data_IF_221708115309
#
_entry.id   IF_221708115309
#
_cell.length_a   1.000
_cell.length_b   1.000
_cell.length_c   1.000
_cell.angle_alpha   90.00
_cell.angle_beta   90.00
_cell.angle_gamma   90.00
#
_symmetry.space_group_name_H-M   'P 1'
#
loop_
_entity.id
_entity.type
_entity.pdbx_description
1 polymer ?
#
# COMPACT_ATOMS: atom_id res chain seq x y z
N UNK A 1 -17.54 -10.60 -23.42
CA UNK A 1 -16.90 -11.92 -23.67
C UNK A 1 -16.80 -12.89 -22.44
N UNK A 2 -17.72 -13.47 -23.11
CA UNK A 2 -17.91 -15.14 -22.18
C UNK A 2 -17.81 -15.98 -22.64
N UNK A 3 -16.47 -17.16 -21.35
CA UNK A 3 -15.32 -17.94 -21.45
C UNK A 3 -16.05 -18.77 -21.24
N UNK A 4 -15.83 -20.37 -21.69
CA UNK A 4 -16.03 -21.69 -20.73
C UNK A 4 -15.50 -22.20 -19.87
N UNK A 5 -13.94 -21.48 -19.45
CA UNK A 5 -13.08 -21.42 -18.62
C UNK A 5 -12.42 -20.63 -18.29
N UNK A 6 -11.81 -20.39 -17.27
CA UNK A 6 -11.14 -19.02 -16.96
C UNK A 6 -9.84 -19.01 -17.69
N UNK A 7 -9.52 -20.07 -18.35
CA UNK A 7 -8.20 -19.96 -18.97
C UNK A 7 -8.46 -19.59 -20.86
N UNK A 8 -9.80 -19.52 -20.95
CA UNK A 8 -10.54 -19.14 -22.24
C UNK A 8 -10.87 -17.53 -21.93
N UNK A 9 -10.31 -17.20 -20.83
CA UNK A 9 -10.63 -15.49 -20.77
C UNK A 9 -9.38 -14.88 -21.25
N UNK A 10 -9.74 -13.64 -22.17
CA UNK A 10 -8.63 -12.83 -22.93
C UNK A 10 -7.58 -12.32 -22.70
N UNK A 11 -7.92 -12.09 -21.12
CA UNK A 11 -6.66 -11.32 -20.23
C UNK A 11 -6.68 -12.50 -19.05
N UNK A 12 -5.46 -12.98 -19.01
CA UNK A 12 -4.98 -13.63 -17.43
C UNK A 12 -4.06 -13.00 -16.81
N UNK A 13 -4.40 -12.77 -15.94
CA UNK A 13 -3.53 -11.88 -14.98
C UNK A 13 -2.63 -12.37 -13.90
N UNK A 14 -1.36 -12.04 -13.40
CA UNK A 14 -0.77 -13.42 -12.51
C UNK A 14 -2.07 -13.17 -11.48
N UNK A 15 -2.29 -14.41 -10.85
CA UNK A 15 -3.49 -14.49 -9.74
C UNK A 15 -1.98 -14.41 -8.22
N UNK A 16 -1.73 -12.87 -8.00
CA UNK A 16 -0.84 -12.80 -6.71
C UNK A 16 -1.43 -13.42 -5.67
N UNK A 17 -1.82 -14.20 -5.20
CA UNK A 17 -1.90 -15.62 -3.91
C UNK A 17 -1.50 -16.34 -4.66
N UNK A 18 -1.90 -16.99 -5.56
CA UNK A 18 -1.52 -18.29 -5.96
C UNK A 18 -0.04 -18.51 -6.82
N UNK A 19 0.55 -17.74 -7.19
CA UNK A 19 2.08 -16.83 -7.64
C UNK A 19 2.49 -16.15 -7.16
N UNK A 20 2.52 -15.69 -6.17
CA UNK A 20 3.37 -14.12 -5.29
C UNK A 20 5.00 -14.03 -5.49
N UNK A 21 6.12 -15.22 -6.18
CA UNK A 21 6.87 -14.90 -6.86
C UNK A 21 7.37 -14.24 -8.15
N UNK A 22 5.96 -15.08 -9.13
CA UNK A 22 5.69 -14.46 -10.08
C UNK A 22 5.44 -13.41 -10.49
N UNK A 23 4.47 -12.80 -9.30
CA UNK A 23 4.08 -11.45 -8.98
C UNK A 23 5.15 -10.05 -8.29
N UNK A 24 5.91 -10.92 -7.99
CA UNK A 24 7.20 -9.91 -7.70
C UNK A 24 7.63 -9.63 -8.92
N UNK A 25 8.29 -10.92 -9.60
CA UNK A 25 8.92 -10.31 -10.50
C UNK A 25 8.32 -9.64 -11.69
N UNK A 26 7.37 -9.92 -12.21
CA UNK A 26 6.48 -8.59 -13.47
C UNK A 26 6.28 -7.51 -12.85
N UNK A 27 6.29 -7.14 -10.99
CA UNK A 27 6.09 -5.95 -10.18
C UNK A 27 7.78 -5.47 -10.62
N UNK A 28 8.53 -5.95 -10.24
CA UNK A 28 10.29 -5.44 -10.63
C UNK A 28 10.07 -5.46 -12.09
N UNK A 29 9.83 -5.60 -12.97
CA UNK A 29 9.93 -5.34 -14.54
C UNK A 29 9.13 -3.85 -14.64
N UNK A 30 8.14 -4.30 -14.21
CA UNK A 30 7.15 -3.37 -14.39
C UNK A 30 7.66 -1.40 -13.73
N UNK A 31 8.21 -1.71 -12.80
CA UNK A 31 8.73 -0.83 -12.32
C UNK A 31 10.15 -0.54 -12.80
N UNK A 32 10.79 -0.93 -13.03
CA UNK A 32 12.16 -0.64 -14.32
C UNK A 32 11.28 -0.18 -15.38
N UNK A 33 10.55 -0.62 -15.99
CA UNK A 33 10.08 0.17 -17.11
C UNK A 33 9.49 1.36 -17.33
N UNK A 34 9.12 1.51 -15.89
CA UNK A 34 8.73 3.43 -15.59
C UNK A 34 9.39 4.33 -15.85
N UNK A 35 10.72 3.42 -14.50
CA UNK A 35 11.93 4.46 -14.67
C UNK A 35 12.77 4.30 -15.81
N UNK A 36 13.02 3.47 -16.49
CA UNK A 36 13.89 3.39 -17.89
C UNK A 36 13.59 4.56 -19.24
N UNK A 37 12.10 4.61 -19.17
CA UNK A 37 11.35 5.06 -20.85
C UNK A 37 10.96 6.31 -20.65
N UNK A 38 11.41 7.31 -19.44
CA UNK A 38 11.10 8.82 -19.32
C UNK A 38 10.08 9.22 -19.11
N UNK A 39 9.03 8.14 -18.94
CA UNK A 39 7.50 8.38 -18.27
C UNK A 39 7.69 9.57 -17.76
N UNK A 40 6.35 10.43 -17.65
CA UNK A 40 5.78 11.51 -16.38
C UNK A 40 5.08 10.82 -15.79
N UNK A 41 5.83 10.28 -14.10
CA UNK A 41 5.62 9.87 -13.12
C UNK A 41 5.06 10.80 -11.82
N UNK A 42 4.94 12.10 -12.63
CA UNK A 42 4.16 13.05 -11.61
C UNK A 42 2.81 12.85 -10.82
N UNK A 43 2.42 11.70 -11.89
CA UNK A 43 0.78 11.34 -11.76
C UNK A 43 1.14 10.63 -9.99
N UNK A 44 -0.33 10.86 -9.46
CA UNK A 44 -0.38 10.20 -7.97
C UNK A 44 -0.03 8.33 -8.04
N UNK A 45 0.54 8.25 -7.86
CA UNK A 45 0.98 6.71 -7.69
C UNK A 45 0.17 5.73 -7.96
N UNK A 46 -1.34 5.91 -6.91
CA UNK A 46 -2.19 5.09 -6.53
C UNK A 46 -2.63 4.89 -8.16
N UNK A 47 -3.03 6.28 -9.16
CA UNK A 47 -3.38 5.91 -10.40
C UNK A 47 -2.43 5.16 -11.34
N UNK A 48 -1.15 5.51 -11.12
CA UNK A 48 -0.50 4.83 -12.20
C UNK A 48 -0.29 2.96 -11.74
N UNK A 49 -0.68 3.13 -10.58
CA UNK A 49 -0.63 1.51 -10.19
C UNK A 49 -2.11 0.56 -10.52
N UNK A 50 -3.47 1.16 -10.60
CA UNK A 50 -4.27 1.22 -11.30
C UNK A 50 -4.26 1.26 -12.50
N UNK A 51 -3.41 1.77 -13.74
CA UNK A 51 -3.51 1.39 -14.82
C UNK A 51 -2.27 0.36 -14.92
N UNK A 52 -1.85 0.19 -14.46
CA UNK A 52 -1.02 -1.11 -14.55
C UNK A 52 -1.81 -2.60 -14.76
N UNK A 53 -2.57 -2.42 -15.53
CA UNK A 53 -3.56 -3.65 -15.36
C UNK A 53 -2.81 -4.90 -15.47
N UNK A 54 -1.40 -4.67 -16.58
CA UNK A 54 -0.79 -6.10 -17.33
C UNK A 54 -0.30 -6.86 -16.25
N UNK A 55 0.26 -6.44 -15.14
CA UNK A 55 0.50 -7.08 -14.03
C UNK A 55 -0.36 -7.01 -12.46
N UNK A 56 -0.65 -5.98 -12.19
CA UNK A 56 -1.73 -5.44 -11.34
C UNK A 56 -3.04 -6.02 -11.82
N UNK A 57 -3.66 -7.08 -11.61
CA UNK A 57 -5.11 -7.40 -11.94
C UNK A 57 -6.11 -7.45 -11.01
N UNK A 58 -7.02 -6.42 -10.87
CA UNK A 58 -8.21 -6.40 -9.70
C UNK A 58 -8.10 -5.11 -8.87
N UNK A 59 -7.11 -4.72 -9.27
CA UNK A 59 -6.73 -3.22 -8.09
C UNK A 59 -7.79 -1.89 -8.72
N UNK A 60 -8.92 -2.54 -8.55
CA UNK A 60 -9.81 -1.18 -8.48
C UNK A 60 -9.80 -0.33 -7.65
N UNK A 61 -11.34 0.48 -7.17
CA UNK A 61 -11.19 1.97 -6.63
C UNK A 61 -10.95 1.62 -5.08
N UNK A 62 -11.69 0.47 -4.61
CA UNK A 62 -11.75 0.00 -3.26
C UNK A 62 -10.57 -0.51 -3.13
N UNK A 63 -10.08 -1.52 -3.55
CA UNK A 63 -8.59 -2.32 -3.16
C UNK A 63 -7.57 -1.25 -3.04
N UNK A 64 -7.64 -0.24 -3.76
CA UNK A 64 -6.84 0.44 -3.91
C UNK A 64 -6.42 1.48 -2.53
N UNK A 65 -7.41 1.61 -2.20
CA UNK A 65 -7.88 2.36 -1.17
C UNK A 65 -7.26 1.70 0.22
N UNK A 66 -7.81 0.13 0.29
CA UNK A 66 -7.36 -0.52 1.12
C UNK A 66 -5.70 -1.34 1.22
N UNK A 67 -5.16 -1.66 -0.11
CA UNK A 67 -3.54 -1.79 -0.38
C UNK A 67 -3.27 -0.83 0.21
N UNK A 68 -3.36 0.27 -0.04
CA UNK A 68 -2.22 1.58 0.56
C UNK A 68 -2.24 1.99 2.60
N UNK A 69 -3.45 1.79 2.74
CA UNK A 69 -4.24 1.65 4.02
C UNK A 69 -3.29 0.31 4.79
N UNK A 70 -3.42 -1.03 4.12
CA UNK A 70 -2.45 -2.16 4.60
C UNK A 70 -0.77 -1.31 4.69
N UNK A 71 -0.40 -1.26 3.58
CA UNK A 71 0.26 -0.89 3.15
C UNK A 71 1.42 0.57 3.84
N UNK A 72 0.26 1.17 4.58
CA UNK A 72 0.64 2.28 5.29
C UNK A 72 1.29 3.71 4.16
N UNK A 73 0.85 3.62 3.26
CA UNK A 73 1.67 4.51 1.67
C UNK A 73 0.50 5.67 1.53
N UNK A 74 0.94 6.60 1.97
CA UNK A 74 -0.02 7.94 1.92
C UNK A 74 -0.27 8.13 0.16
N UNK A 75 -1.96 8.24 0.04
CA UNK A 75 -2.30 8.02 -1.39
C UNK A 75 -2.11 9.27 -2.79
N UNK A 76 -1.37 10.26 -1.55
CA UNK A 76 -1.28 11.55 -2.43
C UNK A 76 0.14 11.38 -3.30
N UNK A 77 1.04 10.84 -2.64
CA UNK A 77 2.48 10.42 -3.30
C UNK A 77 2.23 10.79 -4.77
N UNK A 78 3.93 10.91 -5.54
CA UNK A 78 3.63 10.94 -6.94
C UNK A 78 4.24 8.95 -6.61
N UNK A 79 3.60 8.50 -8.19
CA UNK A 79 4.57 7.51 -8.50
C UNK A 79 5.90 7.59 -8.50
N UNK A 80 6.82 8.72 -8.89
CA UNK A 80 8.10 8.95 -8.46
C UNK A 80 8.50 8.47 -7.14
N UNK A 81 7.51 9.10 -6.52
CA UNK A 81 7.89 9.08 -4.66
C UNK A 81 8.00 7.95 -4.46
N UNK A 82 6.54 7.03 -5.22
CA UNK A 82 6.47 5.41 -4.52
C UNK A 82 7.82 4.32 -5.64
N UNK A 83 8.20 4.74 -6.61
CA UNK A 83 9.34 4.02 -7.78
C UNK A 83 10.23 3.92 -6.76
N UNK A 84 10.96 5.44 -6.13
CA UNK A 84 11.67 5.80 -5.48
C UNK A 84 12.17 5.00 -4.04
N UNK A 85 11.08 4.50 -3.86
CA UNK A 85 11.21 3.74 -2.24
C UNK A 85 10.82 2.23 -2.65
N UNK A 86 12.04 1.49 -2.06
CA UNK A 86 11.92 0.04 -1.84
C UNK A 86 11.45 -0.94 -1.20
N UNK A 87 11.23 0.07 0.23
CA UNK A 87 10.21 -0.39 1.10
C UNK A 87 8.63 -0.21 0.70
N UNK A 88 8.83 1.36 0.18
CA UNK A 88 6.88 1.13 -0.24
C UNK A 88 6.45 0.10 -1.17
N UNK A 89 6.88 -0.09 -2.50
CA UNK A 89 6.96 -0.91 -2.86
C UNK A 89 7.03 -2.44 -2.32
N UNK A 90 7.92 -2.45 -1.49
CA UNK A 90 7.37 -3.69 -1.04
C UNK A 90 6.68 -4.13 0.34
N UNK A 91 5.91 -3.08 0.82
CA UNK A 91 4.58 -2.86 1.77
C UNK A 91 3.81 -2.81 0.94
N UNK A 92 3.55 -2.53 -0.41
CA UNK A 92 2.60 -2.63 -1.18
C UNK A 92 2.58 -3.92 -1.81
N UNK A 93 3.50 -4.42 -2.61
CA UNK A 93 3.32 -5.90 -2.81
C UNK A 93 2.90 -6.76 -1.64
N UNK A 94 3.34 -6.85 -0.50
CA UNK A 94 2.71 -7.46 0.60
C UNK A 94 1.48 -7.23 0.62
N UNK A 95 1.21 -5.89 1.05
CA UNK A 95 -0.06 -5.40 1.39
C UNK A 95 -1.04 -5.86 0.21
N UNK A 96 -1.02 -5.88 -0.96
CA UNK A 96 -1.68 -6.90 -1.88
C UNK A 96 -2.09 -8.19 -1.98
N UNK A 97 -0.83 -8.76 -1.81
CA UNK A 97 -1.10 -10.59 -1.55
C UNK A 97 -1.98 -10.45 -0.20
N UNK A 98 -1.86 -9.56 0.99
CA UNK A 98 -2.65 -10.28 2.06
C UNK A 98 -4.37 -10.05 1.65
N UNK A 99 -4.48 -8.59 0.91
CA UNK A 99 -5.81 -8.59 0.68
C UNK A 99 -6.17 -9.41 -0.22
N UNK A 100 -5.59 -10.20 -1.49
CA UNK A 100 -5.81 -10.99 -2.00
C UNK A 100 -5.44 -12.41 -1.40
N UNK A 101 -5.17 -13.23 -0.63
CA UNK A 101 -5.15 -13.94 0.24
C UNK A 101 -6.62 -13.96 1.56
N UNK A 102 -6.74 -12.70 1.93
CA UNK A 102 -7.92 -12.69 2.70
C UNK A 102 -9.09 -12.37 1.95
N UNK A 103 -9.20 -11.86 1.16
CA UNK A 103 -10.32 -11.99 -0.32
C UNK A 103 -10.43 -13.55 -0.78
N UNK A 104 -9.64 -14.26 -1.31
CA UNK A 104 -9.72 -15.59 -1.36
C UNK A 104 -10.34 -16.77 -0.10
N UNK A 105 -9.94 -16.14 1.18
CA UNK A 105 -10.33 -17.52 2.32
C UNK A 105 -11.42 -16.81 2.90
N UNK A 106 -11.86 -15.78 2.61
CA UNK A 106 -12.88 -15.52 3.39
C UNK A 106 -14.16 -14.79 2.70
N UNK A 107 -13.68 -14.39 1.62
CA UNK A 107 -14.75 -13.60 0.91
C UNK A 107 -15.61 -14.27 0.03
N UNK A 108 -15.28 -15.21 -0.49
CA UNK A 108 -16.24 -16.44 -1.17
C UNK A 108 -17.04 -17.38 -0.31
N UNK A 109 -16.86 -17.12 0.90
CA UNK A 109 -17.75 -17.56 1.72
C UNK A 109 -18.90 -16.65 2.61
N UNK A 110 -18.53 -15.40 2.12
CA UNK A 110 -19.03 -14.51 2.49
C UNK A 110 -20.18 -14.21 1.73
N UNK A 111 -19.82 -14.20 0.34
CA UNK A 111 -20.48 -13.43 -0.47
C UNK A 111 -21.49 -15.19 -1.17
N UNK A 112 -21.27 -16.15 -0.83
CA UNK A 112 -21.91 -17.44 -1.82
C UNK A 112 -23.47 -17.36 -1.18
N UNK A 113 -23.61 -17.05 0.17
CA UNK A 113 -25.04 -17.04 0.61
C UNK A 113 -25.77 -15.72 -0.51
N UNK A 114 -25.46 -14.87 -1.14
CA UNK A 114 -25.70 -13.78 -1.78
C UNK A 114 -25.65 -13.52 -3.69
N UNK A 115 -25.42 -15.09 -3.88
CA UNK A 115 -24.90 -15.34 -5.06
C UNK A 115 -26.77 -15.72 -5.54
N UNK A 116 -27.54 -15.49 -6.57
CA UNK A 116 -28.91 -15.98 -6.89
C UNK A 116 -28.53 -16.77 -8.66
N UNK A 117 -27.52 -17.55 -8.95
CA UNK A 117 -27.18 -17.68 -9.89
C UNK A 117 -25.87 -16.95 -9.98
N UNK A 118 -25.58 -16.33 -10.91
CA UNK A 118 -24.27 -15.42 -11.65
C UNK A 118 -24.91 -13.63 -11.21
N UNK A 119 -26.02 -13.55 -10.27
CA UNK A 119 -25.96 -12.56 -10.53
C UNK A 119 -25.78 -11.99 -8.82
N UNK A 120 -24.98 -11.38 -7.59
CA UNK A 120 -25.27 -10.82 -6.54
C UNK A 120 -26.20 -9.94 -6.12
N UNK A 121 -27.39 -10.37 -5.46
CA UNK A 121 -28.43 -9.73 -4.89
C UNK A 121 -28.49 -9.54 -3.45
N UNK A 122 -27.57 -7.98 -3.29
CA UNK A 122 -27.69 -8.16 -1.53
C UNK A 122 -27.98 -7.02 -1.12
N UNK A 123 -29.19 -7.13 0.17
CA UNK A 123 -29.82 -5.70 0.66
C UNK A 123 -28.70 -4.90 1.23
N UNK A 124 -29.61 -3.54 1.93
CA UNK A 124 -28.21 -2.72 2.22
C UNK A 124 -27.99 -3.23 3.83
N UNK A 125 -28.52 -3.97 5.02
CA UNK A 125 -27.73 -4.87 5.65
C UNK A 125 -26.67 -5.72 5.56
N UNK A 126 -26.73 -6.21 4.21
CA UNK A 126 -26.29 -7.37 4.09
C UNK A 126 -24.76 -6.75 3.73
N UNK A 127 -25.13 -5.38 2.59
CA UNK A 127 -24.14 -4.26 2.40
C UNK A 127 -23.37 -4.07 3.15
N UNK A 128 -24.07 -3.46 4.44
CA UNK A 128 -23.27 -3.48 5.91
C UNK A 128 -22.05 -4.68 6.30
N UNK A 129 -22.63 -5.03 6.12
CA UNK A 129 -21.76 -6.60 6.52
C UNK A 129 -20.50 -6.47 5.57
N UNK A 130 -20.63 -6.51 4.48
CA UNK A 130 -19.12 -6.37 3.65
C UNK A 130 -18.23 -5.18 4.58
N UNK A 131 -19.03 -3.88 4.82
CA UNK A 131 -18.14 -2.91 5.16
C UNK A 131 -16.94 -3.62 6.17
N UNK A 132 -17.42 -4.05 7.43
CA UNK A 132 -16.56 -4.90 8.41
C UNK A 132 -15.25 -5.45 7.53
N UNK A 133 -15.38 -6.10 6.75
CA UNK A 133 -14.41 -6.69 5.73
C UNK A 133 -13.27 -5.58 5.72
N UNK A 134 -14.14 -4.33 5.11
CA UNK A 134 -13.15 -3.39 4.76
C UNK A 134 -12.30 -2.70 5.87
N UNK A 135 -11.17 -2.28 5.72
CA UNK A 135 -10.49 -1.53 7.19
C UNK A 135 -10.98 0.24 6.92
N UNK A 136 -10.93 0.59 5.58
CA UNK A 136 -11.28 2.09 5.25
C UNK A 136 -11.84 2.71 4.56
N UNK A 137 -12.20 1.85 3.36
CA UNK A 137 -13.17 2.31 2.40
C UNK A 137 -14.69 2.24 2.44
N UNK A 138 -15.30 3.51 2.43
CA UNK A 138 -16.96 3.82 2.75
C UNK A 138 -17.32 3.80 4.29
N UNK A 139 -16.30 4.09 4.93
CA UNK A 139 -16.19 3.94 6.40
C UNK A 139 -15.68 5.88 7.17
N UNK A 140 -17.23 6.33 7.66
CA UNK A 140 -16.66 7.30 8.82
C UNK A 140 -15.47 7.26 9.13
N UNK A 141 -15.02 6.51 9.86
CA UNK A 141 -13.95 6.18 11.17
C UNK A 141 -13.41 4.47 10.78
N UNK A 142 -12.37 4.38 11.31
CA UNK A 142 -11.18 3.53 11.01
C UNK A 142 -10.44 3.00 12.47
N UNK A 143 -11.20 1.96 12.51
CA UNK A 143 -10.32 1.35 13.73
C UNK A 143 -8.71 0.95 13.40
N UNK A 144 -7.81 1.39 14.71
CA UNK A 144 -6.35 0.42 14.57
C UNK A 144 -5.96 0.88 15.70
N UNK A 145 -4.22 0.14 15.72
CA UNK A 145 -4.10 0.12 17.11
C UNK A 145 -3.49 1.54 17.72
N UNK A 146 -2.97 2.00 19.01
CA UNK A 146 -2.86 2.70 19.50
C UNK A 146 -1.63 3.39 18.78
N UNK A 147 -0.49 2.01 18.45
CA UNK A 147 0.91 2.74 17.76
C UNK A 147 0.33 3.73 16.52
N UNK A 148 -0.20 2.62 15.31
CA UNK A 148 -0.64 3.37 14.49
C UNK A 148 -1.62 4.95 14.36
N UNK A 149 -2.45 4.69 15.06
CA UNK A 149 -3.27 6.16 15.94
C UNK A 149 -2.13 7.06 16.37
N UNK A 150 -1.28 7.02 16.76
CA UNK A 150 0.38 8.32 17.24
C UNK A 150 0.63 8.09 15.91
N UNK A 151 1.32 7.41 15.34
CA UNK A 151 1.58 7.41 14.25
C UNK A 151 0.79 8.67 13.15
N UNK A 152 -0.42 8.55 12.76
CA UNK A 152 -1.28 9.21 12.28
C UNK A 152 -1.24 10.73 13.26
N UNK A 153 -1.54 10.92 13.81
CA UNK A 153 -1.34 11.88 14.90
C UNK A 153 0.07 12.85 14.80
N UNK A 154 0.84 12.36 14.68
CA UNK A 154 2.27 12.56 14.78
C UNK A 154 2.44 13.16 12.96
N UNK A 155 2.12 12.30 11.83
CA UNK A 155 1.76 12.84 10.63
C UNK A 155 0.99 13.64 10.58
N UNK A 156 -0.44 14.10 11.37
CA UNK A 156 -0.79 15.21 10.87
C UNK A 156 -0.23 17.14 11.33
N UNK A 157 0.11 16.47 13.33
CA UNK A 157 0.69 17.56 13.19
C UNK A 157 1.73 18.02 12.59
N UNK A 158 2.60 17.25 12.06
CA UNK A 158 3.76 17.53 11.68
C UNK A 158 3.49 18.23 10.02
N UNK A 159 2.25 17.78 9.30
CA UNK A 159 1.82 18.71 8.18
C UNK A 159 1.28 19.77 8.70
N UNK A 160 0.36 20.28 9.57
CA UNK A 160 0.05 21.38 10.45
C UNK A 160 1.35 22.35 10.64
N UNK A 161 2.30 22.05 11.33
CA UNK A 161 3.51 22.95 11.66
C UNK A 161 3.91 23.09 10.62
N UNK A 162 4.54 22.39 9.31
CA UNK A 162 5.26 22.75 8.08
C UNK A 162 4.08 23.48 7.17
N UNK A 163 2.93 23.18 7.10
CA UNK A 163 2.06 24.30 6.80
C UNK A 163 2.11 25.67 7.01
N UNK A 164 2.22 25.41 8.43
CA UNK A 164 2.06 26.83 9.05
C UNK A 164 3.31 28.07 8.40
N UNK A 165 4.41 27.87 8.01
CA UNK A 165 5.78 28.00 7.59
C UNK A 165 5.88 28.61 6.19
N UNK A 166 4.85 29.73 6.39
CA UNK A 166 5.09 30.46 5.09
C UNK A 166 6.21 31.06 4.34
N UNK A 167 6.22 31.16 3.04
CA UNK A 167 7.55 31.21 2.35
C UNK A 167 8.56 30.38 2.44
N UNK A 168 8.29 28.96 3.18
CA UNK A 168 9.17 27.72 2.61
C UNK A 168 9.29 26.77 2.23
N UNK A 169 9.35 25.87 1.56
CA UNK A 169 9.28 24.83 0.87
C UNK A 169 9.84 23.58 1.39
N UNK A 170 9.15 22.49 1.90
CA UNK A 170 9.26 21.35 2.07
C UNK A 170 8.90 20.29 0.64
N UNK A 171 10.52 18.97 1.25
CA UNK A 171 9.92 17.77 0.27
C UNK A 171 9.62 16.97 1.79
N UNK A 172 8.64 16.29 0.94
CA UNK A 172 8.55 14.88 1.67
C UNK A 172 8.99 14.29 2.09
N UNK A 173 9.71 14.34 3.23
CA UNK A 173 10.83 12.89 3.52
C UNK A 173 10.82 13.00 4.90
N UNK A 174 11.44 11.66 5.51
CA UNK A 174 11.23 11.49 7.41
C UNK A 174 12.35 12.75 7.26
N UNK A 175 13.30 13.08 6.97
CA UNK A 175 14.11 14.77 6.93
C UNK A 175 13.68 15.50 7.71
N UNK A 176 12.02 15.65 7.47
CA UNK A 176 11.13 17.23 7.64
C UNK A 176 10.31 16.22 9.12
N UNK A 177 10.34 14.89 9.05
CA UNK A 177 9.68 14.38 10.34
C UNK A 177 8.55 13.55 9.88
N UNK A 178 8.42 13.56 8.28
CA UNK A 178 7.01 12.93 7.53
C UNK A 178 7.24 11.66 7.58
N UNK A 179 6.86 10.82 8.14
CA UNK A 179 7.04 9.01 8.42
C UNK A 179 5.25 8.50 7.71
N UNK A 180 5.52 7.15 6.82
CA UNK A 180 4.54 6.82 6.54
C UNK A 180 3.59 5.78 7.95
N UNK A 181 2.33 6.21 7.77
CA UNK A 181 1.44 5.59 8.81
C UNK A 181 1.62 3.71 8.37
N UNK A 182 1.92 3.06 8.70
CA UNK A 182 2.47 1.73 8.58
C UNK A 182 2.24 0.94 10.04
N UNK A 183 1.07 -0.29 10.21
CA UNK A 183 1.05 -0.87 11.16
C UNK A 183 1.14 -2.76 10.47
N UNK A 184 2.71 -2.68 10.52
CA UNK A 184 3.15 -4.18 10.31
C UNK A 184 2.24 -5.32 10.39
N UNK A 185 1.62 -5.51 11.66
CA UNK A 185 0.76 -6.65 11.93
C UNK A 185 -0.41 -6.73 11.30
N UNK A 186 -1.19 -5.97 10.56
CA UNK A 186 -1.72 -6.15 9.10
C UNK A 186 -0.82 -7.14 8.14
N UNK A 187 0.46 -6.96 7.99
CA UNK A 187 1.17 -7.89 6.78
C UNK A 187 1.85 -8.92 7.46
N UNK A 188 2.06 -9.06 8.77
CA UNK A 188 2.19 -10.16 9.70
C UNK A 188 2.36 -11.48 8.87
N UNK A 189 1.73 -12.08 8.19
CA UNK A 189 1.22 -13.70 7.12
C UNK A 189 2.50 -13.07 6.22
N UNK A 190 2.96 -12.11 5.76
CA UNK A 190 3.70 -12.00 4.49
C UNK A 190 5.64 -11.77 5.12
N UNK A 191 5.50 -11.48 6.39
CA UNK A 191 6.67 -10.55 6.90
C UNK A 191 7.25 -11.77 7.70
N UNK A 192 5.97 -12.99 8.25
CA UNK A 192 7.00 -14.11 8.68
C UNK A 192 6.69 -15.75 7.82
N UNK A 193 6.90 -15.04 6.75
CA UNK A 193 6.94 -16.39 5.81
C UNK A 193 8.52 -16.40 5.34
N UNK A 194 9.36 -17.89 5.01
CA UNK A 194 10.18 -18.01 4.46
C UNK A 194 11.08 -17.59 3.48
N UNK A 195 10.29 -18.31 2.36
CA UNK A 195 10.05 -17.42 0.95
C UNK A 195 9.09 -16.09 0.42
N UNK A 196 9.81 -15.33 -0.35
CA UNK A 196 9.27 -13.98 -0.75
C UNK A 196 9.20 -13.07 0.13
N UNK A 197 10.12 -13.42 1.02
CA UNK A 197 10.08 -12.27 2.32
C UNK A 197 10.31 -10.69 2.10
N UNK A 198 9.84 -9.54 2.37
CA UNK A 198 10.53 -8.70 2.26
C UNK A 198 10.79 -8.08 3.16
N UNK A 199 10.91 -7.94 4.18
CA UNK A 199 11.06 -8.08 5.37
C UNK A 199 12.53 -6.97 5.56
N UNK A 200 13.22 -7.45 4.98
CA UNK A 200 14.52 -6.55 4.55
C UNK A 200 14.11 -5.37 4.14
N UNK A 201 13.47 -5.36 3.22
CA UNK A 201 13.40 -4.12 2.05
C UNK A 201 12.03 -3.07 2.84
N UNK A 202 10.95 -3.92 3.34
CA UNK A 202 10.29 -2.96 4.36
C UNK A 202 11.18 -2.21 5.53
N UNK A 203 11.79 -3.09 6.51
CA UNK A 203 12.56 -2.45 7.41
C UNK A 203 14.27 -1.78 7.38
N UNK A 204 14.60 -2.42 6.13
CA UNK A 204 16.23 -2.09 5.79
C UNK A 204 16.82 -3.37 6.95
N UNK A 205 17.66 -4.00 5.66
CA UNK A 205 18.49 -4.92 6.28
C UNK A 205 18.78 -5.10 7.86
N UNK A 206 19.31 -3.87 8.13
CA UNK A 206 19.65 -3.77 9.82
C UNK A 206 18.65 -3.56 10.41
N UNK A 207 17.54 -3.17 10.64
CA UNK A 207 16.23 -3.25 11.62
C UNK A 207 16.15 -5.53 11.68
N UNK A 208 15.97 -5.12 10.17
CA UNK A 208 15.06 -6.74 9.79
C UNK A 208 15.85 -7.88 10.48
N UNK A 209 17.48 -7.80 10.48
CA UNK A 209 18.26 -8.61 11.46
C UNK A 209 18.52 -8.78 12.38
N UNK A 210 18.16 -7.69 13.39
CA UNK A 210 18.22 -7.41 14.87
C UNK A 210 17.11 -8.21 15.02
N UNK A 211 15.91 -7.80 14.32
CA UNK A 211 14.25 -8.59 14.83
C UNK A 211 14.14 -10.35 14.65
N UNK A 212 15.63 -11.13 14.86
CA UNK A 212 15.73 -11.94 14.62
C UNK A 212 15.12 -13.21 13.30
N UNK A 213 14.90 -12.54 12.41
CA UNK A 213 14.94 -13.46 11.30
C UNK A 213 16.18 -13.19 10.44
N UNK A 214 16.64 -14.60 10.42
CA UNK A 214 17.33 -14.80 8.96
C UNK A 214 17.08 -14.58 7.76
N UNK A 215 18.46 -14.00 7.18
CA UNK A 215 17.59 -12.77 6.07
C UNK A 215 17.46 -14.94 4.90
N UNK A 216 16.36 -14.34 4.13
CA UNK A 216 15.66 -15.66 3.34
C UNK A 216 16.67 -16.23 2.52
N UNK A 217 16.69 -17.56 2.48
CA UNK A 217 17.51 -18.69 1.23
C UNK A 217 17.48 -18.55 0.65
N UNK A 218 16.60 -17.47 -0.14
CA UNK A 218 16.24 -17.56 -1.25
C UNK A 218 16.42 -15.87 -1.14
N UNK A 219 16.93 -15.17 -2.84
CA UNK A 219 16.84 -13.74 -2.52
C UNK A 219 15.23 -13.56 -3.50
N UNK A 220 14.61 -12.57 -2.72
CA UNK A 220 13.03 -12.17 -3.39
C UNK A 220 13.08 -12.11 -4.75
N UNK A 221 12.37 -11.97 -5.92
CA UNK A 221 11.96 -11.64 -7.28
C UNK A 221 12.00 -10.28 -7.45
N UNK A 222 11.41 -9.49 -6.33
CA UNK A 222 11.45 -8.07 -6.58
C UNK A 222 13.53 -7.20 -6.27
N UNK A 223 14.00 -7.72 -4.96
CA UNK A 223 15.04 -7.35 -4.98
C UNK A 223 15.90 -7.85 -6.12
N UNK A 224 15.87 -8.85 -6.60
CA UNK A 224 17.26 -9.46 -7.61
C UNK A 224 16.37 -8.53 -9.04
N UNK A 225 15.22 -8.03 -9.21
CA UNK A 225 15.12 -7.12 -10.51
C UNK A 225 15.16 -5.43 -10.21
N UNK A 226 15.24 -5.43 -8.96
CA UNK A 226 15.61 -3.60 -8.45
C UNK A 226 17.18 -3.57 -8.64
N UNK A 227 17.87 -4.57 -7.72
CA UNK A 227 19.85 -4.60 -7.96
C UNK A 227 20.24 -4.97 -9.24
N UNK A 228 19.40 -5.80 -10.53
CA UNK A 228 20.49 -5.77 -11.73
C UNK A 228 20.14 -4.51 -12.40
N UNK A 229 19.29 -3.37 -12.09
CA UNK A 229 19.39 -2.62 -12.70
C UNK A 229 19.65 -1.04 -11.59
N UNK A 230 20.39 -1.29 -11.08
CA UNK A 230 21.16 -0.51 -9.75
C UNK A 230 20.25 0.02 -9.05
N UNK A 231 18.77 -0.30 -8.78
CA UNK A 231 18.01 0.81 -7.79
C UNK A 231 18.84 0.29 -6.15
N UNK A 232 18.72 1.16 -5.55
CA UNK A 232 19.82 1.25 -4.21
C UNK A 232 18.73 0.60 -3.39
N UNK A 233 18.46 -1.04 -2.94
CA UNK A 233 17.86 -1.62 -1.74
C UNK A 233 17.82 -0.73 -0.58
N UNK A 234 18.86 -0.03 -0.42
CA UNK A 234 19.29 0.61 1.28
C UNK A 234 18.81 2.18 1.03
N UNK A 235 18.00 2.29 0.06
CA UNK A 235 17.49 3.53 -0.03
C UNK A 235 16.15 3.63 1.28
N UNK A 236 16.14 5.30 1.97
CA UNK A 236 15.12 5.76 2.71
C UNK A 236 13.75 4.84 2.78
N UNK A 237 13.35 4.04 3.65
CA UNK A 237 12.18 3.46 4.16
C UNK A 237 11.23 4.03 4.38
N UNK A 238 10.84 5.45 4.73
CA UNK A 238 9.92 6.26 5.11
C UNK A 238 9.11 5.84 6.60
N UNK A 239 9.99 4.85 6.58
CA UNK A 239 9.35 4.60 8.33
C UNK A 239 10.22 5.09 9.24
N UNK A 240 9.26 5.57 10.79
CA UNK A 240 9.90 5.70 12.02
C UNK A 240 10.85 4.62 12.74
N UNK A 241 11.23 3.88 12.23
CA UNK A 241 12.16 2.52 12.63
C UNK A 241 12.24 2.44 13.89
N UNK A 242 12.75 3.25 14.99
CA UNK A 242 12.81 2.99 16.44
C UNK A 242 11.21 2.59 16.92
N UNK A 243 10.38 3.07 16.70
CA UNK A 243 8.98 2.54 17.39
C UNK A 243 8.72 1.07 16.97
N UNK A 244 9.38 0.25 16.21
CA UNK A 244 9.29 -1.43 15.54
C UNK A 244 10.46 -1.99 16.26
N UNK A 245 11.36 -0.91 16.76
CA UNK A 245 12.40 -2.27 17.48
C UNK A 245 12.10 -3.10 18.63
N UNK A 246 11.23 -2.72 19.46
CA UNK A 246 10.80 -2.98 20.70
C UNK A 246 9.32 -4.08 20.49
N UNK A 247 8.41 -3.96 19.39
CA UNK A 247 7.12 -4.55 19.41
C UNK A 247 7.25 -4.40 17.96
N UNK A 248 7.46 -5.62 17.29
CA UNK A 248 6.99 -5.68 15.65
C UNK A 248 5.28 -5.63 15.58
N UNK A 249 4.88 -6.92 16.00
CA UNK A 249 3.75 -7.25 15.93
C UNK A 249 2.90 -7.23 17.67
N UNK A 250 1.81 -6.78 17.27
CA UNK A 250 0.85 -6.54 18.60
C UNK A 250 -0.44 -7.49 17.96
N UNK A 251 -1.08 -8.49 19.38
CA UNK A 251 -2.01 -8.53 19.12
C UNK A 251 -3.43 -8.23 18.39
N UNK A 252 -3.69 -9.37 17.57
CA UNK A 252 -5.32 -9.00 16.92
C UNK A 252 -6.50 -7.65 17.44
N UNK A 253 -6.92 -8.20 19.01
CA UNK A 253 -7.55 -7.28 19.51
C UNK A 253 -6.99 -5.94 20.13
N UNK A 254 -5.50 -5.89 19.90
CA UNK A 254 -5.37 -4.21 19.78
C UNK A 254 -5.64 -3.53 18.10
N UNK A 255 -5.46 -4.22 17.99
CA UNK A 255 -6.05 -3.60 16.08
C UNK A 255 -7.43 -2.82 16.09
N UNK A 256 -7.87 -2.86 17.08
CA UNK A 256 -9.08 -2.04 17.15
C UNK A 256 -9.71 -1.06 18.81
N UNK A 257 -8.29 -0.79 19.01
CA UNK A 257 -8.37 -0.32 20.40
C UNK A 257 -8.25 1.36 20.75
N UNK A 258 -7.94 1.81 19.42
CA UNK A 258 -8.12 3.59 18.62
C UNK A 258 -8.51 3.14 17.42
N UNK A 259 -9.22 4.22 17.18
CA UNK A 259 -9.43 5.21 15.79
C UNK A 259 -9.12 6.60 15.43
N UNK A 260 -9.42 6.79 14.23
CA UNK A 260 -9.51 7.81 13.81
C UNK A 260 -10.61 8.28 12.39
N UNK A 261 -10.50 9.62 12.34
CA UNK A 261 -11.47 10.02 11.05
C UNK A 261 -11.05 9.69 9.95
N UNK A 262 -11.80 8.74 8.67
CA UNK A 262 -11.67 8.58 7.83
C UNK A 262 -11.40 9.76 6.88
N UNK A 263 -11.07 10.26 5.80
CA UNK A 263 -11.22 11.37 4.77
C UNK A 263 -11.61 10.61 4.04
N UNK A 264 -12.71 11.35 2.74
CA UNK A 264 -12.62 11.25 1.35
C UNK A 264 -12.52 12.17 0.75
N UNK A 265 -11.43 11.79 -0.20
CA UNK A 265 -11.40 12.84 -1.17
C UNK A 265 -12.13 12.42 -2.61
N UNK A 266 -12.45 13.45 -3.48
CA UNK A 266 -13.24 13.52 -4.55
C UNK A 266 -12.13 14.18 -6.15
N UNK A 267 -11.80 13.82 -7.01
CA UNK A 267 -11.12 14.70 -8.07
C UNK A 267 -12.32 15.60 -8.91
N UNK A 268 -11.73 16.57 -9.12
CA UNK A 268 -11.92 17.54 -9.64
C UNK A 268 -13.27 17.23 -10.71
N UNK A 269 -12.37 16.40 -11.60
CA UNK A 269 -13.36 15.80 -12.89
C UNK A 269 -14.21 14.98 -12.94
N UNK A 270 -15.31 14.75 -13.44
CA UNK A 270 -16.42 13.50 -13.78
C UNK A 270 -16.14 12.53 -13.60
N UNK A 271 -14.59 11.86 -13.49
CA UNK A 271 -14.28 10.69 -13.17
C UNK A 271 -14.35 10.75 -11.48
N UNK A 272 -15.47 10.03 -10.91
CA UNK A 272 -15.85 10.20 -9.49
C UNK A 272 -14.83 9.68 -8.58
N UNK A 273 -13.65 8.74 -8.93
CA UNK A 273 -13.11 7.77 -8.18
C UNK A 273 -12.74 8.85 -6.39
N UNK A 274 -13.27 7.84 -5.59
CA UNK A 274 -12.90 8.13 -4.04
C UNK A 274 -11.69 7.65 -3.96
N UNK A 275 -11.09 8.81 -3.33
CA UNK A 275 -10.18 8.43 -2.26
C UNK A 275 -10.20 8.03 -0.73
N UNK A 276 -10.03 6.86 -0.22
CA UNK A 276 -10.43 6.82 1.27
C UNK A 276 -9.43 6.79 1.91
N UNK A 277 -8.74 7.66 3.13
CA UNK A 277 -7.62 7.74 3.76
C UNK A 277 -7.67 8.54 4.84
N UNK A 278 -6.66 8.11 6.24
CA UNK A 278 -6.61 8.44 7.67
C UNK A 278 -6.23 9.50 7.56
N UNK A 279 -5.06 10.01 6.85
CA UNK A 279 -4.05 11.45 6.64
C UNK A 279 -4.65 12.45 5.41
N UNK A 280 -4.50 14.00 6.11
CA UNK A 280 -4.69 14.98 5.16
C UNK A 280 -4.08 15.14 4.18
N UNK A 281 -4.85 15.58 2.95
CA UNK A 281 -3.80 15.88 1.38
C UNK A 281 -2.43 16.89 2.34
N UNK A 282 -1.39 16.95 1.21
CA UNK A 282 -0.42 18.02 1.38
C UNK A 282 -0.81 19.66 1.36
N UNK A 283 -0.27 20.37 2.38
CA UNK A 283 0.22 21.92 2.32
C UNK A 283 0.59 22.00 1.03
N UNK A 284 0.04 23.34 0.46
CA UNK A 284 0.83 23.97 -1.13
C UNK A 284 2.41 23.85 -1.28
N UNK A 285 2.49 24.12 0.28
CA UNK A 285 4.21 24.56 0.52
C UNK A 285 5.02 23.21 0.62
N UNK A 286 4.66 22.23 0.73
CA UNK A 286 5.18 20.61 0.51
C UNK A 286 4.91 19.93 -0.32
N UNK A 287 6.12 19.73 -1.07
CA UNK A 287 5.79 19.05 -2.47
C UNK A 287 7.19 17.67 -2.33
N UNK A 288 6.54 17.29 -3.54
CA UNK A 288 7.54 16.38 -4.17
C UNK A 288 8.67 16.67 -4.58
N UNK A 289 10.08 15.49 -4.32
CA UNK A 289 11.33 16.02 -4.28
C UNK A 289 11.55 16.78 -6.42
N UNK A 290 10.83 16.66 -6.86
CA UNK A 290 11.12 16.46 -8.71
C UNK A 290 10.26 17.85 -8.77
N UNK A 291 9.51 18.42 -8.33
CA UNK A 291 8.91 19.82 -7.90
C UNK A 291 9.47 20.83 -7.81
N UNK A 292 10.64 20.48 -6.87
CA UNK A 292 11.86 21.70 -6.46
C UNK A 292 13.04 21.89 -7.41
N UNK A 293 13.64 21.45 -8.93
CA UNK A 293 14.65 21.93 -9.58
C UNK A 293 14.10 22.49 -10.62
N UNK A 294 13.06 23.36 -10.60
CA UNK A 294 12.39 23.85 -11.74
C UNK A 294 12.21 25.51 -11.20
N UNK A 295 12.65 26.00 -10.73
CA UNK A 295 12.91 27.65 -10.46
C UNK A 295 14.09 28.32 -11.36
#
# INVERSE_FOLDING_TARGET
HWAAGRDDLPKQHINVYQDYGRFLAGFGVWVVSRLEKEYDCSSLAINALRGANEVIGGFGVYTSSEVFYLAGIPVFITEREFLSSPSRMARFCDAFWVFACRAHLELEKFLQPYFDGYIIAVDNQQHMKYSYWLHIYAKHQTFMSECMRELVSTYVDTLDLLGACQGQLFVRSPAVGLYDVFEPTYLRNTLERRENNLGGLVFGQELWSKLGDTAPDLEDPLSSVLCTKGISLTAETHLDLPIYEATLFVDKTKLQKASVLSRLYRGENSTKKQLWTIIPNYPENIGSRDRHTTK
#
